data_IF_627020063078
#
_entry.id   IF_627020063078
#
_cell.length_a   1.000
_cell.length_b   1.000
_cell.length_c   1.000
_cell.angle_alpha   90.00
_cell.angle_beta   90.00
_cell.angle_gamma   90.00
#
_symmetry.space_group_name_H-M   'P 1'
#
loop_
_entity.id
_entity.type
_entity.pdbx_description
1 polymer ?
#
# COMPACT_ATOMS: atom_id res chain seq x y z
N UNK A 1 -24.14 -6.18 52.87
CA UNK A 1 -22.75 -5.31 51.84
C UNK A 1 -21.91 -6.85 51.68
N UNK A 2 -21.85 -6.45 50.01
CA UNK A 2 -21.11 -7.17 49.02
C UNK A 2 -22.15 -7.69 48.12
N UNK A 3 -22.96 -7.10 47.64
CA UNK A 3 -23.73 -7.47 45.98
C UNK A 3 -23.48 -6.15 44.81
N UNK A 4 -23.14 -5.07 45.37
CA UNK A 4 -23.00 -3.42 44.49
C UNK A 4 -21.91 -3.44 43.78
N UNK A 5 -20.82 -3.84 43.87
CA UNK A 5 -19.68 -3.59 43.61
C UNK A 5 -19.40 -4.24 42.37
N UNK A 6 -19.72 -5.61 41.90
CA UNK A 6 -19.63 -6.72 40.76
C UNK A 6 -20.15 -5.63 39.44
N UNK A 7 -20.98 -5.13 39.63
CA UNK A 7 -21.74 -4.19 38.29
C UNK A 7 -20.51 -3.03 37.68
N UNK A 8 -20.11 -2.71 38.82
CA UNK A 8 -19.16 -1.42 38.58
C UNK A 8 -17.97 -1.16 37.97
N UNK A 9 -17.58 -3.06 38.17
CA UNK A 9 -15.85 -3.37 37.31
C UNK A 9 -16.35 -3.78 36.20
N UNK A 10 -17.48 -3.96 35.76
CA UNK A 10 -18.16 -4.24 34.17
C UNK A 10 -18.34 -3.48 33.19
N UNK A 11 -18.75 -2.11 33.48
CA UNK A 11 -18.60 -0.94 33.04
C UNK A 11 -17.53 -0.60 32.31
N UNK A 12 -16.42 -0.79 33.26
CA UNK A 12 -15.20 -0.28 32.78
C UNK A 12 -14.39 -0.82 31.50
N UNK A 13 -14.61 -1.76 31.00
CA UNK A 13 -14.18 -3.25 30.31
C UNK A 13 -14.49 -2.89 28.55
N UNK A 14 -15.49 -1.79 28.26
CA UNK A 14 -16.14 -1.45 26.90
C UNK A 14 -15.35 -0.51 26.44
N UNK A 15 -14.43 0.30 27.27
CA UNK A 15 -13.70 1.73 26.74
C UNK A 15 -12.73 1.86 25.99
N UNK A 16 -12.11 0.81 25.50
CA UNK A 16 -10.77 0.17 25.23
C UNK A 16 -10.31 -0.18 23.37
N UNK A 17 -11.52 -0.35 22.65
CA UNK A 17 -11.88 -0.60 21.19
C UNK A 17 -11.92 0.68 20.67
N UNK A 18 -10.58 2.08 20.92
CA UNK A 18 -10.55 2.46 19.95
C UNK A 18 -9.55 2.33 18.53
N UNK A 19 -10.76 1.67 17.73
CA UNK A 19 -9.88 0.72 16.42
C UNK A 19 -9.63 1.85 15.68
N UNK A 20 -7.97 2.06 15.52
CA UNK A 20 -8.13 2.56 14.71
C UNK A 20 -7.92 2.33 12.78
N UNK A 21 -9.13 3.06 12.46
CA UNK A 21 -9.42 2.69 11.07
C UNK A 21 -8.71 2.80 9.84
N UNK A 22 -7.51 3.69 10.49
CA UNK A 22 -6.98 4.03 8.89
C UNK A 22 -6.27 3.52 8.69
N UNK A 23 -5.47 2.41 9.16
CA UNK A 23 -4.18 1.84 8.11
C UNK A 23 -4.82 0.46 7.75
N UNK A 24 -5.84 0.07 7.67
CA UNK A 24 -6.78 -0.87 6.79
C UNK A 24 -7.07 -0.68 5.69
N UNK A 25 -7.30 0.93 6.06
CA UNK A 25 -8.39 1.42 4.41
C UNK A 25 -6.91 2.09 3.47
N UNK A 26 -5.86 2.26 4.12
CA UNK A 26 -4.54 2.27 3.58
C UNK A 26 -4.48 1.34 2.99
N UNK A 27 -4.16 0.58 3.47
CA UNK A 27 -3.70 -0.87 2.87
C UNK A 27 -4.59 -1.75 1.70
N UNK A 28 -5.57 -1.54 1.78
CA UNK A 28 -6.75 -1.69 0.98
C UNK A 28 -6.65 -0.94 -0.31
N UNK A 29 -6.36 0.37 -0.56
CA UNK A 29 -5.95 1.20 -1.48
C UNK A 29 -4.80 0.88 -2.44
N UNK A 30 -3.67 0.60 -1.71
CA UNK A 30 -2.18 0.48 -1.43
C UNK A 30 -2.30 -0.92 -2.57
N UNK A 31 -2.80 -1.63 -2.32
CA UNK A 31 -3.11 -2.78 -3.08
C UNK A 31 -3.64 -2.90 -4.16
N UNK A 32 -4.89 -2.50 -4.35
CA UNK A 32 -5.36 -1.87 -5.92
C UNK A 32 -4.26 -1.08 -6.16
N UNK A 33 -3.31 0.07 -5.82
CA UNK A 33 -2.66 0.96 -7.00
C UNK A 33 -1.25 -0.21 -7.26
N UNK A 34 -0.86 -1.27 -6.47
CA UNK A 34 0.20 -2.22 -6.91
C UNK A 34 -0.21 -2.96 -8.24
N UNK A 35 -1.54 -3.22 -7.69
CA UNK A 35 -2.18 -4.10 -9.10
C UNK A 35 -2.77 -3.42 -10.52
N UNK A 36 -2.86 -1.83 -10.37
CA UNK A 36 -2.76 -1.11 -11.71
C UNK A 36 -1.51 -1.33 -12.18
N UNK A 37 -0.50 -1.15 -11.47
CA UNK A 37 0.87 -0.57 -11.80
C UNK A 37 1.25 -1.78 -12.56
N UNK A 38 1.06 -3.27 -11.72
CA UNK A 38 1.69 -4.55 -12.40
C UNK A 38 1.02 -4.81 -13.66
N UNK A 39 0.13 -4.18 -13.57
CA UNK A 39 -1.24 -5.09 -15.10
C UNK A 39 -0.42 -3.65 -16.08
N UNK A 40 -0.01 -3.01 -16.25
CA UNK A 40 0.51 -1.69 -16.82
C UNK A 40 1.32 -2.34 -17.90
N UNK A 41 2.35 -2.67 -16.96
CA UNK A 41 3.60 -3.38 -17.30
C UNK A 41 3.72 -4.19 -18.42
N UNK A 42 4.82 -4.55 -19.45
CA UNK A 42 4.45 -5.59 -20.00
C UNK A 42 5.26 -7.00 -19.96
N UNK A 43 5.00 -8.04 -20.56
CA UNK A 43 5.69 -9.52 -19.80
C UNK A 43 7.15 -9.34 -19.74
N UNK A 44 7.98 -9.16 -20.53
CA UNK A 44 9.68 -8.84 -20.01
C UNK A 44 9.48 -7.48 -18.91
N UNK A 45 8.73 -7.19 -18.82
CA UNK A 45 9.42 -6.17 -17.54
C UNK A 45 8.58 -6.82 -16.03
N UNK A 46 8.11 -7.23 -16.55
CA UNK A 46 7.18 -8.24 -15.10
C UNK A 46 8.50 -9.45 -14.57
N UNK A 47 8.93 -9.82 -15.49
CA UNK A 47 9.72 -10.89 -15.73
C UNK A 47 11.21 -10.84 -15.08
N UNK A 48 10.88 -9.75 -14.99
CA UNK A 48 12.32 -9.08 -14.07
C UNK A 48 11.79 -8.35 -12.88
N UNK A 49 10.64 -8.54 -12.53
CA UNK A 49 10.55 -8.20 -11.04
C UNK A 49 10.96 -9.45 -9.68
N UNK A 50 11.31 -8.78 -8.84
CA UNK A 50 11.74 -10.00 -7.57
C UNK A 50 10.87 -9.96 -6.49
N UNK A 51 10.59 -11.00 -6.48
CA UNK A 51 9.62 -10.98 -5.32
C UNK A 51 8.45 -10.63 -5.68
N UNK A 52 7.29 -10.68 -5.02
CA UNK A 52 6.02 -10.34 -4.28
C UNK A 52 5.41 -9.03 -5.24
N UNK A 53 5.19 -8.98 -6.11
CA UNK A 53 4.88 -7.65 -6.52
C UNK A 53 3.35 -6.87 -5.91
N UNK A 54 3.12 -7.91 -4.87
CA UNK A 54 1.59 -7.21 -4.45
C UNK A 54 2.15 -7.00 -2.89
N UNK A 55 3.51 -7.08 -3.03
CA UNK A 55 4.26 -6.20 -1.56
C UNK A 55 5.74 -4.95 -2.06
N UNK A 56 5.43 -4.25 -3.18
CA UNK A 56 6.06 -3.80 -4.01
C UNK A 56 5.64 -2.32 -3.52
N UNK A 57 6.66 -1.72 -2.99
CA UNK A 57 6.53 -0.20 -2.49
C UNK A 57 5.49 0.84 -3.06
N UNK A 58 4.38 1.23 -2.47
CA UNK A 58 3.95 2.13 -2.64
C UNK A 58 4.25 3.74 -1.95
N UNK A 59 3.93 4.74 -2.51
CA UNK A 59 4.17 6.09 -2.07
C UNK A 59 3.57 6.77 -2.23
N UNK A 60 2.87 7.51 -1.28
CA UNK A 60 1.52 8.69 -1.75
C UNK A 60 2.49 9.81 -1.76
N UNK A 61 2.27 10.51 -2.61
CA UNK A 61 3.19 12.25 -2.91
C UNK A 61 2.60 13.34 -2.20
N UNK A 62 3.00 14.12 -2.18
CA UNK A 62 2.74 15.39 -1.62
C UNK A 62 1.26 16.02 -2.74
N UNK A 63 1.19 15.52 -3.94
CA UNK A 63 0.60 16.13 -5.03
C UNK A 63 -0.72 15.18 -4.88
N UNK A 64 -0.94 14.07 -3.68
CA UNK A 64 -1.95 13.17 -3.88
C UNK A 64 -1.45 11.79 -4.61
N UNK A 65 -0.68 11.78 -6.02
CA UNK A 65 -0.44 10.83 -6.15
C UNK A 65 0.13 9.53 -6.01
N UNK A 66 0.36 8.23 -6.84
CA UNK A 66 0.84 7.32 -5.98
C UNK A 66 2.80 6.98 -6.54
N UNK A 67 3.49 6.52 -5.91
CA UNK A 67 4.43 6.06 -7.01
C UNK A 67 4.63 4.23 -6.20
N UNK A 68 4.82 3.67 -7.42
CA UNK A 68 4.87 2.56 -6.95
C UNK A 68 6.52 1.58 -7.92
N UNK A 69 7.05 1.03 -6.49
CA UNK A 69 8.56 0.82 -7.02
C UNK A 69 8.56 -1.10 -7.01
N UNK A 70 8.62 -1.31 -8.34
CA UNK A 70 9.18 -2.56 -8.28
C UNK A 70 10.90 -3.12 -8.64
N UNK A 71 11.37 -4.00 -7.31
CA UNK A 71 12.75 -4.05 -7.51
C UNK A 71 12.84 -5.02 -8.97
N UNK A 72 14.18 -4.93 -9.17
CA UNK A 72 14.11 -5.71 -10.32
C UNK A 72 15.15 -6.77 -10.34
N UNK A 73 15.77 -8.40 -11.15
CA UNK A 73 17.27 -8.41 -11.52
C UNK A 73 17.82 -7.58 -12.35
N UNK A 74 17.62 -7.09 -13.04
CA UNK A 74 18.87 -5.49 -13.76
C UNK A 74 18.81 -4.67 -13.32
N UNK A 75 18.45 -4.28 -11.81
CA UNK A 75 18.82 -3.19 -10.88
C UNK A 75 19.78 -2.51 -10.61
N UNK A 76 20.85 -3.21 -11.15
CA UNK A 76 22.14 -3.10 -10.97
C UNK A 76 22.58 -2.10 -12.11
N UNK A 77 21.92 -2.63 -13.49
CA UNK A 77 22.36 -1.84 -14.33
C UNK A 77 20.81 -0.94 -15.05
N UNK A 78 20.05 -0.99 -14.76
CA UNK A 78 19.14 -0.54 -15.41
C UNK A 78 17.94 0.51 -14.37
N UNK A 79 18.21 -0.09 -12.84
CA UNK A 79 17.54 0.43 -11.84
C UNK A 79 16.42 -0.16 -11.73
N UNK A 80 15.67 0.02 -10.58
CA UNK A 80 13.80 -0.38 -10.57
C UNK A 80 12.64 0.32 -11.78
N UNK A 81 12.22 -0.55 -11.73
CA UNK A 81 10.78 0.19 -12.48
C UNK A 81 10.10 1.10 -11.33
N UNK A 82 10.00 1.94 -11.75
CA UNK A 82 9.56 3.18 -11.19
C UNK A 82 8.15 3.79 -12.08
N UNK A 83 7.12 4.00 -11.53
CA UNK A 83 5.56 4.25 -12.29
C UNK A 83 5.03 5.22 -11.18
N UNK A 84 4.22 6.14 -11.46
CA UNK A 84 3.61 7.45 -11.14
C UNK A 84 1.72 6.78 -11.54
N UNK A 85 0.79 7.31 -10.73
CA UNK A 85 -0.22 6.74 -10.33
C UNK A 85 -1.11 7.74 -10.09
N UNK A 86 -1.73 8.43 -11.19
CA UNK A 86 -3.04 9.73 -10.50
C UNK A 86 -3.62 9.29 -9.01
N UNK A 87 -3.85 9.97 -8.38
CA UNK A 87 -4.52 9.66 -7.11
C UNK A 87 -6.14 10.16 -6.96
N UNK A 88 -6.75 10.51 -8.65
CA UNK A 88 -7.96 10.44 -8.66
C UNK A 88 -8.47 9.91 -9.70
N UNK A 89 -7.86 10.02 -10.61
CA UNK A 89 -8.34 8.73 -11.85
C UNK A 89 -7.87 7.53 -12.06
N UNK A 90 -7.08 7.45 -10.99
CA UNK A 90 -5.93 6.03 -11.03
C UNK A 90 -5.27 5.69 -12.52
N UNK A 91 -4.96 6.42 -13.40
CA UNK A 91 -4.31 5.96 -14.29
C UNK A 91 -2.96 6.09 -13.69
N UNK A 92 -2.16 5.14 -14.97
CA UNK A 92 -0.72 5.07 -14.82
C UNK A 92 -0.28 6.84 -15.83
N UNK A 93 0.15 7.46 -15.04
CA UNK A 93 0.77 9.19 -16.00
C UNK A 93 2.04 8.71 -16.38
N UNK A 94 2.56 8.05 -15.27
CA UNK A 94 4.45 7.80 -15.99
C UNK A 94 5.35 6.91 -15.84
N UNK A 95 5.97 6.33 -16.42
CA UNK A 95 6.93 5.57 -16.01
C UNK A 95 8.53 5.99 -16.48
N UNK A 96 8.80 5.91 -15.23
CA UNK A 96 10.68 6.52 -14.82
C UNK A 96 11.54 5.85 -16.02
N UNK A 97 12.23 6.55 -16.72
CA UNK A 97 13.67 5.66 -17.47
C UNK A 97 14.26 5.23 -16.61
N UNK A 98 14.66 3.85 -17.52
CA UNK A 98 15.86 3.25 -16.45
C UNK A 98 17.37 3.68 -17.19
N UNK A 99 18.16 3.60 -16.77
CA UNK A 99 19.54 3.49 -16.70
C UNK A 99 20.26 2.70 -17.78
#
# INVERSE_FOLDING_TARGET
MKTSYIYLLFFSIILSFSSCQDKDDQEADFSKIREIAYNYLDDISKETIIGDWRKATVRKMGNGNYEVLFNTSQDALLGPILLEIDGETREVIKVYPRN
#
